data_IF_004816132585
#
_entry.id   IF_004816132585
#
_cell.length_a   1.000
_cell.length_b   1.000
_cell.length_c   1.000
_cell.angle_alpha   90.00
_cell.angle_beta   90.00
_cell.angle_gamma   90.00
#
_symmetry.space_group_name_H-M   'P 1'
#
loop_
_entity.id
_entity.type
_entity.pdbx_description
1 polymer ?
#
# COMPACT_ATOMS: atom_id res chain seq x y z
N UNK A 1 7.83 -1.63 20.14
CA UNK A 1 7.27 -0.74 18.92
C UNK A 1 5.47 -0.76 18.77
N UNK A 2 4.96 0.74 18.31
CA UNK A 2 4.05 0.74 18.47
C UNK A 2 3.19 0.07 16.89
N UNK A 3 2.23 -0.87 17.00
CA UNK A 3 1.31 -1.33 16.12
C UNK A 3 0.89 -0.13 15.29
N UNK A 4 1.65 -0.55 13.72
CA UNK A 4 0.68 0.49 13.04
C UNK A 4 -0.05 -0.49 12.06
N UNK A 5 -1.30 -0.17 11.87
CA UNK A 5 -2.44 -1.23 11.30
C UNK A 5 -3.04 -0.54 9.75
N UNK A 6 -2.67 -1.48 8.74
CA UNK A 6 -3.43 -0.64 7.62
C UNK A 6 -4.99 -1.58 7.50
N UNK A 7 -5.61 -0.91 7.14
CA UNK A 7 -6.62 -1.78 6.70
C UNK A 7 -7.32 -1.52 5.73
N UNK A 8 -7.50 -2.86 5.07
CA UNK A 8 -7.76 -3.27 3.71
C UNK A 8 -9.17 -4.10 3.59
N UNK A 9 -9.86 -3.55 3.12
CA UNK A 9 -11.14 -4.50 2.19
C UNK A 9 -11.06 -4.73 0.99
N UNK A 10 -11.36 -6.42 1.79
CA UNK A 10 -11.15 -7.35 -0.21
C UNK A 10 -12.19 -7.73 0.17
N UNK A 11 -12.55 -9.03 -1.56
CA UNK A 11 -13.93 -9.68 -1.57
C UNK A 11 -13.42 -10.96 -1.09
N UNK A 12 -14.19 -11.53 -0.77
CA UNK A 12 -14.63 -13.23 -0.55
C UNK A 12 -13.38 -13.76 -0.95
N UNK A 13 -13.58 -13.80 -2.49
CA UNK A 13 -12.31 -14.92 -2.85
C UNK A 13 -10.81 -14.65 -2.58
N UNK A 14 -10.42 -13.75 -2.44
CA UNK A 14 -9.25 -12.88 -1.96
C UNK A 14 -9.01 -13.01 -0.44
N UNK A 15 -10.33 -12.68 0.28
CA UNK A 15 -9.91 -12.89 1.91
C UNK A 15 -10.07 -14.50 2.07
N UNK A 16 -10.85 -15.35 1.65
CA UNK A 16 -10.44 -16.53 1.85
C UNK A 16 -8.83 -17.47 1.28
N UNK A 17 -8.41 -17.19 0.60
CA UNK A 17 -7.24 -17.08 0.31
C UNK A 17 -6.13 -16.31 1.26
N UNK A 18 -6.24 -15.76 1.76
CA UNK A 18 -5.43 -15.01 2.25
C UNK A 18 -5.78 -15.95 4.06
N UNK A 19 -6.95 -15.74 4.28
CA UNK A 19 -6.75 -17.13 5.66
C UNK A 19 -6.56 -17.92 5.31
N UNK A 20 -6.42 -18.83 3.92
CA UNK A 20 -5.86 -20.19 3.78
C UNK A 20 -4.80 -20.31 4.07
N UNK A 21 -3.63 -19.21 3.61
CA UNK A 21 -2.31 -18.64 3.53
C UNK A 21 -1.93 -19.03 2.01
N UNK A 22 -2.60 -18.82 1.13
CA UNK A 22 -2.80 -18.91 0.11
C UNK A 22 -2.30 -17.91 -0.79
N UNK A 23 -2.74 -16.82 -0.26
CA UNK A 23 -2.45 -15.06 -0.73
C UNK A 23 -1.47 -14.56 0.55
N UNK A 24 -0.50 -14.36 -0.12
CA UNK A 24 0.43 -13.70 1.14
C UNK A 24 1.03 -11.92 0.20
N UNK A 25 0.26 -11.48 -0.65
CA UNK A 25 0.87 -10.10 -1.57
C UNK A 25 -0.68 -9.48 -1.42
N UNK A 26 -0.84 -8.55 -1.08
CA UNK A 26 -2.35 -7.32 -1.65
C UNK A 26 -1.49 -5.98 -2.91
N UNK A 27 -2.23 -6.19 -3.60
CA UNK A 27 -2.38 -5.07 -4.54
C UNK A 27 -3.37 -4.08 -4.84
N UNK A 28 -2.54 -2.98 -4.61
CA UNK A 28 -3.36 -1.35 -4.73
C UNK A 28 -2.96 -1.00 -6.10
N UNK A 29 -3.77 0.07 -6.78
CA UNK A 29 -3.18 1.05 -7.92
C UNK A 29 -2.15 1.72 -7.32
N UNK A 30 -1.74 2.32 -8.71
CA UNK A 30 -0.51 3.75 -7.94
C UNK A 30 -1.32 4.98 -8.30
N UNK A 31 -2.41 5.49 -7.38
CA UNK A 31 -3.31 6.58 -7.52
C UNK A 31 -3.30 7.39 -6.10
N UNK A 32 -4.09 8.26 -6.48
CA UNK A 32 -4.03 9.74 -5.44
C UNK A 32 -4.32 9.19 -4.21
N UNK A 33 -5.37 7.88 -4.39
CA UNK A 33 -5.46 8.15 -3.09
C UNK A 33 -4.82 6.98 -2.18
N UNK A 34 -3.97 5.80 -2.73
CA UNK A 34 -3.23 4.85 -2.08
C UNK A 34 -1.95 5.80 -2.05
N UNK A 35 -1.41 6.59 -2.93
CA UNK A 35 -0.26 7.40 -2.62
C UNK A 35 -0.20 8.07 -1.13
N UNK A 36 -1.44 8.76 -1.35
CA UNK A 36 -1.52 9.74 -0.15
C UNK A 36 -1.40 8.70 1.55
N UNK A 37 -1.98 7.76 1.18
CA UNK A 37 -1.88 6.73 2.30
C UNK A 37 -0.79 5.29 2.64
N UNK A 38 -0.27 5.54 1.25
CA UNK A 38 0.91 4.72 1.73
C UNK A 38 2.23 5.58 1.79
N UNK A 39 2.42 6.71 1.43
CA UNK A 39 3.44 7.52 0.82
C UNK A 39 3.88 8.76 2.14
N UNK A 40 5.21 8.73 2.70
CA UNK A 40 5.86 10.07 2.93
C UNK A 40 6.63 10.73 2.16
N UNK A 41 6.96 12.39 2.02
CA UNK A 41 7.36 12.64 1.35
C UNK A 41 8.56 13.87 2.04
N UNK A 42 9.48 13.98 2.17
CA UNK A 42 10.28 14.76 2.63
C UNK A 42 10.21 16.15 2.84
N UNK A 43 9.92 16.61 4.10
CA UNK A 43 9.58 18.20 4.22
C UNK A 43 10.37 18.84 4.04
N UNK A 44 10.99 19.66 2.68
CA UNK A 44 11.61 20.79 2.34
C UNK A 44 11.66 21.70 2.87
N UNK A 45 10.24 22.41 3.31
CA UNK A 45 10.31 23.59 4.35
C UNK A 45 10.91 23.92 5.36
N UNK A 46 10.92 22.26 6.44
CA UNK A 46 11.49 21.81 7.37
C UNK A 46 13.08 22.11 7.75
N UNK A 47 13.44 22.82 8.44
CA UNK A 47 14.79 22.46 8.51
C UNK A 47 15.82 21.44 9.47
N UNK A 48 14.47 20.95 9.37
CA UNK A 48 14.92 19.28 9.93
C UNK A 48 14.66 18.35 8.64
N UNK A 49 16.22 18.35 8.07
CA UNK A 49 15.66 17.19 6.64
C UNK A 49 15.12 16.14 7.29
N UNK A 50 15.27 15.50 8.17
CA UNK A 50 14.80 13.91 8.58
C UNK A 50 13.33 14.17 8.33
N UNK A 51 12.87 15.17 8.63
CA UNK A 51 11.13 14.97 8.75
C UNK A 51 10.33 14.50 7.63
N UNK A 52 9.35 13.82 7.61
CA UNK A 52 8.50 13.67 6.43
C UNK A 52 7.57 14.30 6.91
N UNK A 53 6.22 14.19 5.77
CA UNK A 53 5.14 14.77 6.06
C UNK A 53 4.22 13.89 4.89
N UNK A 54 3.05 13.52 4.82
CA UNK A 54 1.79 12.93 4.15
C UNK A 54 2.05 13.67 2.95
N UNK A 55 2.04 12.26 1.98
CA UNK A 55 2.03 12.98 -0.03
C UNK A 55 0.44 13.55 0.62
N UNK A 56 0.37 14.69 -0.14
CA UNK A 56 -1.51 15.18 -0.15
C UNK A 56 -1.47 14.92 -1.69
N UNK A 57 -2.15 14.45 -2.12
CA UNK A 57 -2.87 14.62 -3.78
C UNK A 57 -4.29 15.12 -3.44
N UNK A 58 -4.68 16.48 -4.00
CA UNK A 58 -5.63 16.87 -4.00
C UNK A 58 -6.68 16.11 -5.17
N UNK A 59 -7.84 16.18 -4.61
CA UNK A 59 -9.28 15.40 -5.50
C UNK A 59 -8.72 16.11 -7.04
N UNK A 60 -8.70 17.04 -7.05
CA UNK A 60 -8.55 17.44 -8.61
C UNK A 60 -7.38 18.12 -9.37
N UNK A 61 -6.48 17.58 -8.34
CA UNK A 61 -5.05 17.96 -8.86
C UNK A 61 -4.78 16.50 -9.80
N UNK A 62 -4.75 16.88 -10.74
CA UNK A 62 -4.16 15.61 -11.63
C UNK A 62 -2.27 15.61 -11.07
N UNK A 63 -2.14 15.53 -10.22
CA UNK A 63 -1.01 14.98 -9.57
C UNK A 63 -0.59 14.11 -11.00
N UNK A 64 0.07 14.08 -12.27
CA UNK A 64 0.40 13.31 -12.79
C UNK A 64 2.30 12.77 -12.18
N UNK A 65 2.52 11.93 -10.92
CA UNK A 65 3.42 11.71 -10.39
C UNK A 65 3.51 10.41 -11.24
N UNK A 66 4.27 9.98 -11.90
CA UNK A 66 3.99 8.40 -13.15
C UNK A 66 5.08 7.64 -11.59
N UNK A 67 4.88 6.05 -11.75
CA UNK A 67 5.83 5.03 -11.40
C UNK A 67 6.95 5.59 -11.01
N UNK A 68 7.27 5.80 -12.37
CA UNK A 68 9.09 5.62 -12.11
C UNK A 68 9.38 7.09 -11.57
N UNK A 69 8.83 8.04 -11.26
CA UNK A 69 9.37 9.45 -10.38
C UNK A 69 9.35 8.66 -8.95
N UNK A 70 7.90 8.11 -8.64
CA UNK A 70 7.69 7.73 -7.40
C UNK A 70 9.16 6.77 -6.99
N UNK A 71 9.18 5.45 -8.05
CA UNK A 71 10.56 4.64 -7.38
C UNK A 71 11.55 5.70 -7.62
N UNK A 72 12.05 7.00 -8.13
CA UNK A 72 13.03 7.25 -7.82
C UNK A 72 13.39 8.16 -6.79
N UNK A 73 12.41 9.01 -6.18
CA UNK A 73 12.04 9.47 -4.94
C UNK A 73 12.07 8.27 -3.85
N UNK A 74 11.97 6.94 -4.42
CA UNK A 74 11.79 6.40 -2.83
C UNK A 74 13.35 5.50 -2.88
N UNK A 75 14.06 5.51 -4.04
CA UNK A 75 15.35 5.12 -4.13
C UNK A 75 16.48 6.41 -3.51
N UNK A 76 16.04 7.86 -3.60
CA UNK A 76 17.03 8.36 -2.92
C UNK A 76 17.08 9.33 -1.66
N UNK A 77 15.26 8.70 -1.18
CA UNK A 77 15.10 9.12 0.06
C UNK A 77 14.25 10.41 -0.05
N UNK A 78 13.85 10.87 -0.59
CA UNK A 78 12.98 11.52 -0.80
C UNK A 78 11.41 11.49 -0.44
N UNK A 79 11.30 10.19 -1.02
CA UNK A 79 9.72 9.63 -0.45
C UNK A 79 9.82 8.37 0.68
N UNK A 80 9.20 7.41 1.18
CA UNK A 80 9.28 6.74 2.04
C UNK A 80 7.69 5.94 2.50
N UNK A 81 7.69 4.31 2.05
CA UNK A 81 6.34 4.23 2.59
C UNK A 81 6.09 4.43 4.42
N UNK A 82 4.95 4.53 4.31
CA UNK A 82 4.12 5.20 5.98
C UNK A 82 4.70 3.99 6.70
N UNK A 83 5.57 3.57 7.74
CA UNK A 83 6.24 2.12 8.48
C UNK A 83 4.87 1.49 9.11
N UNK A 84 3.69 0.64 8.09
CA UNK A 84 2.58 0.17 8.59
C UNK A 84 3.52 -1.39 9.22
N UNK A 85 2.90 -1.75 10.14
CA UNK A 85 3.57 -3.31 10.63
C UNK A 85 2.31 -3.90 10.58
N UNK A 86 1.34 -4.17 10.36
CA UNK A 86 0.35 -5.08 10.38
C UNK A 86 -0.55 -4.49 9.42
N UNK A 87 -1.56 -5.69 8.65
CA UNK A 87 -2.58 -5.18 7.90
C UNK A 87 -3.60 -6.12 8.41
N UNK A 88 -4.64 -5.73 8.50
CA UNK A 88 -6.18 -5.84 8.95
C UNK A 88 -6.70 -6.13 7.54
N UNK A 89 -7.01 -7.08 6.89
CA UNK A 89 -8.36 -7.51 6.05
C UNK A 89 -9.39 -7.23 6.61
N UNK A 90 -10.68 -6.51 5.93
CA UNK A 90 -11.79 -6.88 6.00
C UNK A 90 -12.88 -7.39 4.74
N UNK A 91 -13.79 -8.47 4.65
CA UNK A 91 -14.32 -8.87 3.71
C UNK A 91 -15.72 -8.04 4.25
N UNK A 92 -15.89 -6.58 3.90
CA UNK A 92 -16.94 -5.65 3.78
C UNK A 92 -16.63 -4.66 4.74
N UNK A 93 -17.58 -4.08 4.87
CA UNK A 93 -17.18 -2.33 5.75
C UNK A 93 -18.15 -1.97 6.87
N UNK A 94 -18.41 -3.73 7.50
CA UNK A 94 -19.41 -3.30 8.63
C UNK A 94 -18.19 -3.94 9.95
N UNK A 95 -18.75 -3.00 11.37
CA UNK A 95 -18.24 -3.28 12.01
C UNK A 95 -17.73 -4.97 12.21
N UNK A 96 -18.74 -5.95 12.49
CA UNK A 96 -19.36 -7.34 12.36
C UNK A 96 -18.32 -7.95 11.20
N UNK A 97 -17.98 -7.25 10.06
CA UNK A 97 -17.58 -7.94 8.97
C UNK A 97 -16.47 -8.73 9.17
N UNK A 98 -16.21 -10.21 8.72
CA UNK A 98 -14.58 -10.86 8.93
C UNK A 98 -13.61 -10.81 8.70
N UNK A 99 -13.02 -10.91 9.78
CA UNK A 99 -11.32 -10.03 9.34
C UNK A 99 -10.77 -10.85 9.67
N UNK A 100 -9.17 -10.88 9.42
CA UNK A 100 -7.65 -11.22 9.59
C UNK A 100 -6.78 -10.21 9.30
N UNK A 101 -5.84 -10.34 10.45
CA UNK A 101 -4.46 -9.82 10.61
C UNK A 101 -3.63 -10.41 10.34
N UNK A 102 -2.44 -9.63 9.66
CA UNK A 102 -1.43 -10.20 9.55
C UNK A 102 -0.06 -9.25 9.64
N UNK A 103 1.13 -9.49 9.97
CA UNK A 103 1.80 -8.93 9.70
C UNK A 103 2.75 -8.71 8.63
N UNK A 104 3.24 -7.30 8.49
CA UNK A 104 3.59 -6.57 6.78
C UNK A 104 4.96 -7.13 7.19
N UNK A 105 5.09 -8.18 5.71
CA UNK A 105 6.90 -8.13 5.49
C UNK A 105 7.57 -7.07 4.91
N UNK A 106 7.17 -6.33 3.83
CA UNK A 106 7.47 -5.45 2.96
C UNK A 106 6.05 -4.36 2.34
N UNK A 107 6.36 -3.70 2.01
CA UNK A 107 5.50 -2.69 0.82
C UNK A 107 6.53 -2.12 -0.07
N UNK A 108 5.87 -2.47 -1.36
CA UNK A 108 7.06 -1.97 -2.10
C UNK A 108 6.39 -1.79 -3.37
N UNK A 109 6.56 -1.57 -4.77
CA UNK A 109 5.82 -0.95 -6.28
C UNK A 109 6.71 -2.21 -6.83
N UNK A 110 5.65 -2.98 -7.72
CA UNK A 110 6.26 -4.21 -8.53
C UNK A 110 4.65 -4.88 -9.68
N UNK A 111 5.23 -5.77 -10.11
CA UNK A 111 4.04 -6.22 -10.80
C UNK A 111 3.69 -7.67 -9.97
N UNK A 112 1.97 -8.07 -9.93
CA UNK A 112 1.48 -8.89 -9.16
C UNK A 112 2.12 -10.06 -9.78
N UNK A 113 1.59 -11.10 -8.69
CA UNK A 113 1.95 -12.65 -8.81
C UNK A 113 0.59 -13.58 -9.20
N UNK A 114 0.81 -13.88 -10.66
CA UNK A 114 -0.12 -14.87 -11.19
C UNK A 114 -0.55 -15.56 -9.71
N UNK A 115 -1.92 -15.63 -9.78
CA UNK A 115 -2.89 -16.22 -9.18
C UNK A 115 -3.45 -15.78 -8.03
N UNK A 116 -2.66 -14.54 -7.74
CA UNK A 116 -3.10 -13.54 -6.40
C UNK A 116 -3.66 -12.41 -6.81
N UNK A 117 -3.81 -12.39 -8.34
CA UNK A 117 -5.08 -10.95 -8.40
C UNK A 117 -5.54 -11.30 -9.95
N UNK A 118 -6.26 -10.34 -10.69
CA UNK A 118 -6.78 -10.75 -11.70
C UNK A 118 -6.09 -10.90 -12.73
N UNK A 119 -6.14 -11.84 -13.87
CA UNK A 119 -5.09 -11.96 -15.13
C UNK A 119 -4.75 -10.76 -15.71
N UNK A 120 -5.54 -9.77 -15.76
CA UNK A 120 -5.70 -8.57 -16.71
C UNK A 120 -4.79 -7.87 -15.95
N UNK A 121 -4.05 -7.79 -14.57
CA UNK A 121 -3.19 -7.26 -13.61
C UNK A 121 -1.89 -7.39 -14.07
N UNK A 122 -1.09 -8.27 -14.43
CA UNK A 122 0.11 -8.53 -14.64
C UNK A 122 0.94 -8.17 -15.12
N UNK A 123 0.96 -7.39 -16.18
CA UNK A 123 1.80 -6.66 -16.93
C UNK A 123 1.61 -5.23 -16.37
N UNK A 124 0.72 -4.71 -14.70
CA UNK A 124 0.71 -3.33 -14.55
C UNK A 124 1.39 -3.42 -13.15
N UNK A 125 2.36 -2.52 -12.24
CA UNK A 125 2.87 -2.23 -11.28
C UNK A 125 1.83 -1.60 -10.50
N UNK A 126 1.88 -2.24 -9.25
CA UNK A 126 0.88 -1.86 -8.44
C UNK A 126 1.98 -1.64 -7.09
N UNK A 127 1.45 -1.06 -5.92
CA UNK A 127 1.71 -0.97 -4.66
C UNK A 127 1.33 -2.65 -4.05
N UNK A 128 2.76 -3.08 -3.72
CA UNK A 128 2.45 -4.56 -2.95
C UNK A 128 2.59 -4.40 -1.65
N UNK A 129 1.62 -4.90 -0.86
CA UNK A 129 1.54 -5.42 0.91
C UNK A 129 1.80 -6.67 0.61
N UNK A 130 3.11 -7.21 1.37
CA UNK A 130 3.81 -8.26 1.44
C UNK A 130 3.53 -8.76 2.76
N UNK A 131 2.78 -9.73 3.33
CA UNK A 131 2.51 -10.43 4.62
C UNK A 131 2.97 -11.54 5.04
N UNK A 132 3.20 -12.04 6.15
CA UNK A 132 3.46 -13.22 6.37
C UNK A 132 1.98 -14.05 6.83
#
# INVERSE_FOLDING_TARGET
>A
MKKKVLTLTVSKQWFDMIVAGEKTEEYRVIKGFWMSRLLLIKDEECKDFDKFKKLHVGKNEKILIDTDTIKKKLNNGIMKFVPFTNVLFKNGYYDDSPKVEKEIESISIGKPKKGLCPGKWLDTEFFIIKFK
#
